data_IF_072146516966
#
_entry.id   IF_072146516966
#
_cell.length_a   1.000
_cell.length_b   1.000
_cell.length_c   1.000
_cell.angle_alpha   90.00
_cell.angle_beta   90.00
_cell.angle_gamma   90.00
#
_symmetry.space_group_name_H-M   'P 1'
#
loop_
_entity.id
_entity.type
_entity.pdbx_description
1 polymer ?
#
# COMPACT_ATOMS: atom_id res chain seq x y z
N UNK A 1 -20.42 -2.82 -11.14
CA UNK A 1 -20.18 -4.20 -12.08
C UNK A 1 -18.60 -4.48 -11.70
N UNK A 2 -18.68 -6.01 -10.94
CA UNK A 2 -17.81 -6.40 -10.26
C UNK A 2 -16.38 -6.43 -10.91
N UNK A 3 -14.90 -6.17 -10.15
CA UNK A 3 -13.85 -6.09 -10.51
C UNK A 3 -13.64 -7.14 -11.52
N UNK A 4 -13.99 -8.39 -11.36
CA UNK A 4 -12.80 -9.42 -12.01
C UNK A 4 -14.09 -9.30 -12.91
N UNK A 5 -15.11 -9.01 -13.63
CA UNK A 5 -16.08 -8.98 -14.87
C UNK A 5 -14.84 -8.15 -16.00
N UNK A 6 -13.78 -7.51 -15.50
CA UNK A 6 -12.83 -6.77 -16.33
C UNK A 6 -12.01 -7.86 -17.30
N UNK A 7 -11.74 -8.93 -16.38
CA UNK A 7 -10.25 -9.51 -17.00
C UNK A 7 -11.06 -10.52 -17.88
N UNK A 8 -9.84 -10.77 -19.09
CA UNK A 8 -9.92 -11.84 -20.31
C UNK A 8 -10.30 -13.15 -19.82
N UNK A 9 -10.62 -13.66 -20.56
CA UNK A 9 -11.37 -15.45 -20.49
C UNK A 9 -10.30 -15.92 -21.48
N UNK A 10 -9.83 -17.07 -20.59
CA UNK A 10 -8.87 -18.08 -21.05
C UNK A 10 -8.96 -19.30 -21.22
N UNK A 11 -9.01 -20.06 -21.71
CA UNK A 11 -9.29 -21.72 -21.80
C UNK A 11 -7.63 -22.34 -21.41
N UNK A 12 -7.93 -23.25 -20.22
CA UNK A 12 -6.80 -23.77 -19.73
C UNK A 12 -7.23 -25.59 -19.22
N UNK A 13 -6.28 -25.98 -19.69
CA UNK A 13 -6.72 -27.46 -19.25
C UNK A 13 -6.36 -27.73 -17.67
N UNK A 14 -6.96 -27.74 -16.72
CA UNK A 14 -6.79 -27.95 -15.39
C UNK A 14 -5.92 -29.03 -15.29
N UNK A 15 -6.58 -29.90 -15.91
CA UNK A 15 -6.40 -31.05 -15.41
C UNK A 15 -5.33 -32.20 -15.98
N UNK A 16 -5.00 -31.67 -17.39
CA UNK A 16 -4.29 -32.26 -17.77
C UNK A 16 -4.39 -33.43 -19.37
N UNK A 17 -6.26 -33.31 -18.84
CA UNK A 17 -6.39 -34.32 -19.87
C UNK A 17 -7.12 -34.39 -20.77
N UNK A 18 -6.51 -32.71 -21.57
CA UNK A 18 -7.08 -32.58 -23.28
C UNK A 18 -8.56 -31.79 -23.33
N UNK A 19 -9.12 -31.58 -21.88
CA UNK A 19 -10.33 -30.73 -22.09
C UNK A 19 -10.19 -29.42 -21.07
N UNK A 20 -10.32 -28.43 -22.26
CA UNK A 20 -10.24 -26.84 -21.77
C UNK A 20 -11.29 -26.86 -21.01
N UNK A 21 -11.06 -25.95 -19.83
CA UNK A 21 -12.13 -24.86 -19.05
C UNK A 21 -12.07 -23.71 -19.21
N UNK A 22 -13.33 -22.96 -19.69
CA UNK A 22 -12.77 -21.62 -19.67
C UNK A 22 -12.79 -20.74 -18.12
N UNK A 23 -11.90 -20.32 -17.93
CA UNK A 23 -11.17 -19.28 -16.89
C UNK A 23 -11.11 -18.01 -16.65
N UNK A 24 -11.06 -17.06 -15.90
CA UNK A 24 -11.13 -15.72 -15.94
C UNK A 24 -9.49 -15.57 -15.78
N UNK A 25 -8.47 -15.08 -16.98
CA UNK A 25 -7.45 -15.03 -16.35
C UNK A 25 -7.07 -13.73 -15.24
N UNK A 26 -6.86 -14.37 -14.02
CA UNK A 26 -6.17 -13.26 -12.96
C UNK A 26 -4.50 -13.18 -13.16
N UNK A 27 -4.27 -13.35 -13.95
CA UNK A 27 -2.52 -13.31 -14.60
C UNK A 27 -2.32 -12.15 -14.75
N UNK A 28 -3.34 -11.52 -15.61
CA UNK A 28 -2.95 -10.01 -16.42
C UNK A 28 -2.89 -8.87 -14.96
N UNK A 29 -1.87 -7.79 -15.27
CA UNK A 29 -1.90 -7.01 -14.42
C UNK A 29 -1.59 -5.21 -15.32
N UNK A 30 -2.39 -4.62 -14.69
CA UNK A 30 -2.16 -3.26 -15.30
C UNK A 30 -2.05 -2.26 -14.14
N UNK A 31 -1.10 -1.63 -15.01
CA UNK A 31 -0.71 -0.26 -13.88
C UNK A 31 -1.38 0.95 -14.03
N UNK A 32 -1.64 2.04 -13.41
CA UNK A 32 -1.96 3.45 -13.88
C UNK A 32 -0.36 3.96 -14.40
N UNK A 33 -0.99 4.73 -15.24
CA UNK A 33 0.50 5.48 -16.05
C UNK A 33 1.33 6.78 -15.35
N UNK A 34 2.42 5.89 -14.93
CA UNK A 34 3.12 7.55 -14.26
C UNK A 34 2.93 9.23 -14.85
N UNK A 35 2.38 9.54 -15.85
CA UNK A 35 2.32 10.14 -15.72
C UNK A 35 1.38 10.91 -14.93
N UNK A 36 0.32 10.31 -14.87
CA UNK A 36 -1.16 10.30 -14.35
C UNK A 36 -0.86 10.45 -12.89
N UNK A 37 0.31 9.86 -12.61
CA UNK A 37 0.30 9.51 -11.12
C UNK A 37 1.24 10.67 -10.06
N UNK A 38 2.22 11.45 -11.75
CA UNK A 38 2.71 12.18 -11.18
C UNK A 38 2.65 13.69 -10.97
N UNK A 39 0.81 13.88 -11.23
CA UNK A 39 0.49 14.68 -11.55
C UNK A 39 -0.90 15.01 -10.05
N UNK A 40 -0.04 16.02 -8.99
CA UNK A 40 -0.85 15.70 -7.53
C UNK A 40 -2.22 16.24 -7.51
N UNK A 41 -2.54 17.20 -8.91
CA UNK A 41 -3.69 17.60 -9.16
C UNK A 41 -4.97 16.44 -9.76
N UNK A 42 -4.67 15.36 -9.76
CA UNK A 42 -5.38 14.26 -10.38
C UNK A 42 -5.74 13.08 -8.75
N UNK A 43 -5.23 14.17 -7.93
CA UNK A 43 -5.40 13.64 -6.63
C UNK A 43 -5.83 13.67 -5.45
N UNK A 44 -7.08 13.59 -4.58
CA UNK A 44 -7.38 14.25 -2.94
C UNK A 44 -6.39 13.58 -2.29
N UNK A 45 -5.71 13.71 -1.14
CA UNK A 45 -5.17 13.02 -0.11
C UNK A 45 -6.06 13.03 1.23
N UNK A 46 -6.76 11.68 1.28
CA UNK A 46 -6.70 11.25 2.37
C UNK A 46 -5.88 10.13 3.64
N UNK A 47 -6.48 10.73 4.81
CA UNK A 47 -5.78 10.25 6.00
C UNK A 47 -7.11 8.52 6.61
N UNK A 48 -6.46 7.76 6.49
CA UNK A 48 -7.31 6.40 6.51
C UNK A 48 -7.76 6.16 8.40
N UNK A 49 -8.72 6.23 8.82
CA UNK A 49 -8.99 6.11 9.87
C UNK A 49 -8.80 4.39 10.43
N UNK A 50 -8.78 3.99 11.84
CA UNK A 50 -8.55 2.43 12.10
C UNK A 50 -9.70 1.93 11.87
N UNK A 51 -9.82 0.76 10.87
CA UNK A 51 -10.55 -0.06 10.77
C UNK A 51 -11.14 0.31 9.12
N UNK A 52 -11.24 1.38 8.74
CA UNK A 52 -11.50 1.71 7.57
C UNK A 52 -10.77 0.41 6.59
N UNK A 53 -11.75 0.04 5.76
CA UNK A 53 -11.54 -0.81 4.62
C UNK A 53 -11.36 -0.15 2.98
N UNK A 54 -10.52 -0.56 1.90
CA UNK A 54 -10.76 0.57 0.55
C UNK A 54 -12.18 0.22 0.26
N UNK A 55 -13.31 -0.85 0.09
CA UNK A 55 -14.02 -0.86 -0.01
C UNK A 55 -15.21 0.08 0.68
N UNK A 56 -14.88 0.41 1.71
CA UNK A 56 -15.62 1.64 2.90
C UNK A 56 -15.01 3.17 2.01
N UNK A 57 -14.00 3.09 1.90
CA UNK A 57 -13.80 4.77 1.51
C UNK A 57 -14.05 4.71 -0.15
N UNK A 58 -14.06 3.36 -1.05
CA UNK A 58 -14.50 3.68 -2.13
C UNK A 58 -16.28 4.23 -2.15
N UNK A 59 -16.54 3.14 -1.42
CA UNK A 59 -18.13 3.75 -1.18
C UNK A 59 -18.53 5.69 -0.87
N UNK A 60 -17.64 5.62 -0.04
CA UNK A 60 -18.01 7.11 0.89
C UNK A 60 -17.45 8.14 -0.36
N UNK A 61 -16.10 8.18 -0.64
CA UNK A 61 -15.71 9.44 -1.76
C UNK A 61 -16.38 8.77 -3.67
N UNK A 62 -16.56 7.39 -3.90
CA UNK A 62 -16.72 7.38 -5.02
C UNK A 62 -18.54 7.07 -5.11
N UNK A 63 -19.28 7.10 -4.39
CA UNK A 63 -20.19 6.04 -4.28
C UNK A 63 -20.68 4.27 -4.98
N UNK A 64 -19.53 4.18 -4.99
CA UNK A 64 -19.41 2.81 -5.84
C UNK A 64 -18.05 1.95 -4.72
N UNK A 65 -18.56 0.89 -3.98
CA UNK A 65 -17.60 -0.11 -3.21
C UNK A 65 -16.54 -0.84 -4.33
N UNK A 66 -17.21 -0.81 -5.16
CA UNK A 66 -16.59 -1.95 -6.29
C UNK A 66 -15.46 -1.16 -7.08
N UNK A 67 -15.09 0.56 -6.62
CA UNK A 67 -14.29 0.77 -6.99
C UNK A 67 -12.89 0.95 -5.73
N UNK A 68 -13.14 0.25 -5.18
CA UNK A 68 -11.78 0.12 -3.87
C UNK A 68 -10.55 -0.51 -4.67
N UNK A 69 -10.46 -1.19 -6.17
CA UNK A 69 -9.03 -1.46 -6.70
C UNK A 69 -8.67 0.04 -7.41
N UNK A 70 -9.31 0.89 -7.50
CA UNK A 70 -8.77 2.10 -8.29
C UNK A 70 -7.87 3.18 -6.54
N UNK A 71 -8.23 3.01 -5.56
CA UNK A 71 -7.69 2.80 -4.75
C UNK A 71 -6.47 2.27 -4.07
N UNK A 72 -6.33 1.17 -4.45
CA UNK A 72 -5.11 0.65 -3.91
C UNK A 72 -4.02 0.47 -5.18
N UNK A 73 -4.75 0.57 -6.76
CA UNK A 73 -3.80 0.83 -7.59
C UNK A 73 -3.69 1.70 -7.81
N UNK A 74 -3.95 3.31 -7.30
CA UNK A 74 -3.49 4.82 -7.17
C UNK A 74 -2.47 4.88 -6.25
N UNK A 75 -2.39 3.91 -5.36
CA UNK A 75 -1.25 4.16 -3.90
C UNK A 75 -0.08 2.83 -4.43
N UNK A 76 -0.45 2.13 -5.43
CA UNK A 76 0.74 1.06 -5.15
C UNK A 76 1.14 -0.25 -4.37
N UNK A 77 -0.20 -0.22 -3.55
CA UNK A 77 -0.26 -1.43 -2.66
C UNK A 77 -0.67 -2.88 -3.48
N UNK A 78 0.38 -3.34 -3.47
CA UNK A 78 0.69 -5.21 -4.01
C UNK A 78 0.54 -6.00 -3.00
N UNK A 79 0.47 -5.63 -1.56
CA UNK A 79 0.52 -6.72 -1.02
C UNK A 79 -0.17 -5.73 0.51
N UNK A 80 -2.03 -6.38 0.56
CA UNK A 80 -2.82 -5.38 1.20
C UNK A 80 -2.34 -5.53 2.87
N UNK A 81 -2.12 -6.67 2.94
CA UNK A 81 -1.81 -6.96 4.75
C UNK A 81 -0.89 -6.03 5.16
N UNK A 82 0.39 -5.73 4.62
CA UNK A 82 1.21 -4.96 5.00
C UNK A 82 1.09 -3.56 4.64
N UNK A 83 0.72 -3.38 4.20
CA UNK A 83 0.82 -1.95 3.15
C UNK A 83 -0.67 -1.41 3.41
N UNK A 84 -1.70 -1.97 3.74
CA UNK A 84 -3.04 -1.30 4.09
C UNK A 84 -2.83 -1.14 5.55
N UNK A 85 -3.43 0.32 6.22
CA UNK A 85 -3.42 0.48 7.63
C UNK A 85 -3.95 -0.93 8.42
N UNK A 86 -3.01 -1.02 9.42
CA UNK A 86 -3.50 -1.88 10.17
C UNK A 86 -4.49 -1.62 10.91
N UNK A 87 -5.67 -2.68 11.65
CA UNK A 87 -6.45 -2.02 13.32
C UNK A 87 -5.57 -2.19 14.10
N UNK A 88 -5.89 -1.25 15.40
CA UNK A 88 -4.56 -1.29 16.32
C UNK A 88 -4.79 -3.02 17.35
N UNK A 89 -5.35 -3.83 17.48
CA UNK A 89 -5.64 -4.88 17.29
C UNK A 89 -4.39 -5.86 16.79
N UNK A 90 -4.40 -5.61 15.38
CA UNK A 90 -4.03 -6.51 14.31
C UNK A 90 -2.17 -5.96 14.30
N UNK A 91 -1.99 -4.67 14.76
CA UNK A 91 -0.66 -4.04 14.67
C UNK A 91 -0.17 -4.71 15.73
N UNK A 92 -0.49 -5.06 16.70
CA UNK A 92 -0.15 -4.98 18.34
C UNK A 92 0.38 -6.58 17.99
N UNK A 93 -0.62 -7.38 17.54
CA UNK A 93 -0.38 -8.44 17.09
C UNK A 93 0.86 -9.15 15.61
N UNK A 94 0.73 -8.30 14.74
CA UNK A 94 1.65 -8.21 14.07
C UNK A 94 2.89 -8.10 14.63
N UNK A 95 3.38 -6.87 15.35
CA UNK A 95 4.64 -6.58 16.03
C UNK A 95 5.14 -7.41 16.86
N UNK A 96 4.29 -8.12 17.18
CA UNK A 96 4.44 -9.20 18.21
C UNK A 96 5.17 -10.80 18.02
N UNK A 97 4.59 -10.78 16.81
CA UNK A 97 4.69 -12.23 15.95
C UNK A 97 5.98 -11.77 15.18
N UNK A 98 6.62 -10.51 14.60
CA UNK A 98 7.45 -9.77 13.72
C UNK A 98 8.78 -10.06 14.96
N UNK A 99 8.39 -9.52 16.12
CA UNK A 99 10.05 -9.29 16.80
C UNK A 99 9.71 -10.22 18.44
N UNK A 100 10.78 -10.75 18.63
CA UNK A 100 11.14 -11.49 19.83
C UNK A 100 10.38 -10.12 21.20
N UNK A 101 11.10 -9.48 21.02
CA UNK A 101 10.74 -7.56 21.79
C UNK A 101 10.81 -6.83 20.81
N UNK A 102 9.36 -6.27 21.66
CA UNK A 102 9.00 -5.25 20.84
C UNK A 102 9.07 -4.00 21.43
N UNK A 103 9.69 -3.69 22.27
CA UNK A 103 10.62 -2.89 23.02
C UNK A 103 12.38 -2.59 22.99
N UNK A 104 12.48 -3.66 21.98
CA UNK A 104 14.09 -4.17 21.45
C UNK A 104 14.49 -2.90 20.68
N UNK A 105 15.75 -2.54 20.90
CA UNK A 105 16.23 -1.37 19.85
C UNK A 105 16.25 -1.62 18.54
N UNK A 106 15.63 -1.09 17.76
CA UNK A 106 15.49 -1.27 15.97
C UNK A 106 17.10 -0.12 15.51
N UNK A 107 16.77 0.58 15.64
CA UNK A 107 17.96 1.47 15.65
C UNK A 107 17.78 2.75 16.35
N UNK A 108 19.34 4.09 15.98
CA UNK A 108 19.25 4.46 16.73
C UNK A 108 19.02 5.97 15.69
N UNK A 109 18.88 7.34 15.62
CA UNK A 109 18.79 8.31 14.80
C UNK A 109 19.33 9.30 15.68
N UNK A 110 19.89 10.40 14.86
CA UNK A 110 20.58 11.71 15.30
C UNK A 110 20.30 12.46 14.09
N UNK A 111 20.63 13.81 14.43
CA UNK A 111 20.36 14.88 13.21
C UNK A 111 21.68 14.92 12.55
N UNK A 112 22.13 15.45 11.68
CA UNK A 112 23.40 15.73 11.28
C UNK A 112 23.50 16.86 11.66
N UNK A 113 24.88 17.08 11.50
CA UNK A 113 25.47 18.86 12.38
C UNK A 113 25.58 19.58 11.25
N UNK A 114 26.43 19.11 10.01
CA UNK A 114 26.63 19.60 9.14
C UNK A 114 25.90 19.67 7.83
N UNK A 115 25.49 20.67 7.15
CA UNK A 115 25.00 20.83 5.84
C UNK A 115 22.94 20.93 5.92
N UNK A 116 22.68 19.91 5.42
CA UNK A 116 21.25 20.00 5.55
C UNK A 116 20.51 19.47 7.06
N UNK A 117 20.36 20.41 7.92
CA UNK A 117 19.88 19.84 9.58
C UNK A 117 18.96 18.99 9.69
N UNK A 118 18.12 18.91 8.40
CA UNK A 118 16.74 18.47 8.37
C UNK A 118 16.84 16.49 8.05
N UNK A 119 18.18 16.28 7.82
CA UNK A 119 18.35 15.21 7.58
C UNK A 119 18.25 14.46 8.45
N UNK A 120 17.61 12.79 8.90
CA UNK A 120 18.11 12.07 10.13
C UNK A 120 18.84 10.77 9.54
N UNK A 121 20.25 10.98 10.34
CA UNK A 121 21.12 9.46 9.87
C UNK A 121 20.43 8.45 10.93
N UNK A 122 19.99 7.22 10.61
CA UNK A 122 19.78 5.66 10.84
C UNK A 122 21.02 4.84 10.85
N UNK A 123 21.67 4.80 12.74
CA UNK A 123 22.40 3.84 12.81
C UNK A 123 21.85 2.60 13.35
N UNK A 124 22.03 1.16 12.41
CA UNK A 124 21.74 0.29 13.15
C UNK A 124 22.11 -0.42 14.47
N UNK A 125 21.70 -1.12 15.17
CA UNK A 125 21.69 -1.18 16.42
C UNK A 125 23.21 -2.41 16.38
N UNK A 126 23.20 -3.20 15.49
CA UNK A 126 24.68 -3.76 15.15
C UNK A 126 25.72 -3.04 15.29
N UNK A 127 25.87 -1.73 14.51
CA UNK A 127 27.11 -1.30 14.18
C UNK A 127 27.10 -0.24 15.31
N UNK A 128 26.38 0.21 16.48
CA UNK A 128 26.55 0.82 17.61
C UNK A 128 27.31 0.31 18.23
N UNK A 129 28.64 0.93 18.00
CA UNK A 129 30.14 0.61 19.05
C UNK A 129 30.56 1.72 19.82
N UNK A 130 30.00 3.16 18.93
CA UNK A 130 29.54 4.18 19.96
C UNK A 130 28.46 5.09 19.18
N UNK A 131 27.58 5.09 20.30
CA UNK A 131 26.55 5.84 20.38
C UNK A 131 26.47 7.50 20.18
N UNK A 132 26.32 8.35 19.05
CA UNK A 132 26.57 9.68 19.32
C UNK A 132 25.35 10.35 20.50
N UNK A 133 26.74 11.43 20.69
CA UNK A 133 25.93 11.85 21.78
C UNK A 133 24.00 12.89 21.60
N UNK A 134 23.49 12.53 22.38
CA UNK A 134 21.79 13.37 21.55
C UNK A 134 21.01 12.53 20.80
N UNK A 135 21.68 10.93 20.06
CA UNK A 135 20.93 10.17 19.37
C UNK A 135 19.61 9.28 19.91
N UNK A 136 18.60 9.72 19.30
CA UNK A 136 17.13 8.72 19.95
C UNK A 136 17.24 7.51 19.82
N UNK A 137 17.02 6.72 20.95
CA UNK A 137 16.18 5.12 20.38
C UNK A 137 15.27 4.95 19.63
N UNK A 138 15.17 4.16 19.17
CA UNK A 138 13.70 3.83 18.02
C UNK A 138 13.65 2.21 18.17
N UNK A 139 12.28 2.12 19.49
CA UNK A 139 12.59 0.90 19.37
C UNK A 139 11.43 -0.09 18.10
N UNK A 140 11.77 -1.21 18.37
CA UNK A 140 10.86 -2.23 17.50
C UNK A 140 9.95 -1.38 16.97
N UNK A 141 8.82 -1.75 17.84
CA UNK A 141 7.33 -0.77 17.99
C UNK A 141 6.94 0.54 17.37
N UNK A 142 7.95 1.35 17.70
CA UNK A 142 8.10 2.88 17.21
C UNK A 142 8.34 3.02 15.64
N UNK A 143 9.26 1.94 15.17
CA UNK A 143 9.68 1.58 13.79
C UNK A 143 8.20 1.22 13.40
N UNK A 144 7.82 0.28 13.62
CA UNK A 144 6.64 -0.57 12.83
C UNK A 144 5.43 0.86 12.69
N UNK A 145 5.12 1.50 14.21
CA UNK A 145 4.41 2.42 14.50
C UNK A 145 4.42 3.85 12.95
N UNK A 146 5.58 4.07 12.81
CA UNK A 146 5.92 4.92 11.75
C UNK A 146 5.43 4.64 10.64
N UNK A 147 5.95 3.22 10.48
CA UNK A 147 5.24 2.76 8.80
C UNK A 147 3.88 2.65 8.65
N UNK A 148 3.13 1.76 9.82
CA UNK A 148 1.54 2.38 9.82
C UNK A 148 1.21 3.59 9.76
N UNK A 149 1.49 4.48 10.22
CA UNK A 149 1.30 6.02 10.51
C UNK A 149 1.40 6.35 8.26
N UNK A 150 2.89 6.32 8.07
CA UNK A 150 2.95 6.14 6.90
C UNK A 150 1.83 5.75 5.64
N UNK A 151 1.73 4.49 6.05
CA UNK A 151 0.27 3.78 5.07
C UNK A 151 -0.82 4.37 5.29
N UNK A 152 -0.94 5.57 5.94
CA UNK A 152 -2.69 5.61 6.49
C UNK A 152 -2.53 7.34 4.91
N UNK A 153 -1.67 7.67 4.84
CA UNK A 153 -2.33 8.77 3.85
C UNK A 153 -1.98 8.50 2.65
N UNK A 154 -3.12 8.14 2.42
CA UNK A 154 -3.42 7.28 0.90
C UNK A 154 -4.00 8.80 0.36
N UNK A 155 -3.72 8.58 -1.21
CA UNK A 155 -4.00 9.29 -2.35
C UNK A 155 -5.51 8.87 -3.40
N UNK A 156 -6.58 9.65 -3.39
CA UNK A 156 -7.75 9.23 -3.84
C UNK A 156 -7.71 10.45 -5.06
N UNK A 157 -8.23 9.32 -5.87
CA UNK A 157 -8.40 9.73 -7.40
C UNK A 157 -9.20 10.65 -7.31
N UNK A 158 -9.47 11.27 -8.05
CA UNK A 158 -10.37 12.50 -8.15
C UNK A 158 -11.63 12.12 -9.03
N UNK A 159 -12.67 11.99 -8.40
CA UNK A 159 -14.14 11.24 -9.26
C UNK A 159 -14.51 11.64 -10.40
N UNK A 160 -14.04 12.71 -11.55
CA UNK A 160 -13.73 13.47 -12.40
C UNK A 160 -13.22 12.43 -13.22
N UNK A 161 -12.32 11.50 -12.84
CA UNK A 161 -11.25 10.75 -13.66
C UNK A 161 -11.96 9.22 -13.42
N UNK A 162 -12.41 9.11 -12.72
CA UNK A 162 -13.08 7.44 -12.56
C UNK A 162 -13.41 6.64 -13.79
N UNK A 163 -14.50 7.18 -15.06
CA UNK A 163 -15.01 6.64 -15.38
C UNK A 163 -13.72 6.60 -16.78
N UNK A 164 -13.12 7.79 -17.01
CA UNK A 164 -12.04 7.80 -17.80
C UNK A 164 -10.53 6.56 -17.30
N UNK A 165 -10.75 6.27 -16.29
CA UNK A 165 -9.79 5.05 -15.58
C UNK A 165 -10.72 3.79 -15.84
N UNK A 166 -11.92 3.77 -15.76
CA UNK A 166 -12.61 2.46 -15.70
C UNK A 166 -12.43 2.10 -17.30
N UNK A 167 -12.97 3.09 -18.36
CA UNK A 167 -12.33 2.48 -19.70
C UNK A 167 -10.87 2.25 -20.00
N UNK A 168 -10.28 2.86 -20.08
CA UNK A 168 -8.70 2.55 -20.21
C UNK A 168 -8.25 0.83 -19.49
N UNK A 169 -8.85 0.68 -18.37
CA UNK A 169 -8.75 -0.34 -17.86
C UNK A 169 -9.52 -1.22 -18.27
N UNK A 170 -10.60 -1.04 -19.11
CA UNK A 170 -11.41 -2.10 -19.61
C UNK A 170 -10.68 -2.51 -20.71
N UNK A 171 -10.11 -1.49 -21.56
CA UNK A 171 -9.19 -1.27 -22.99
C UNK A 171 -8.18 -2.33 -22.76
N UNK A 172 -7.23 -1.71 -21.68
CA UNK A 172 -5.96 -2.64 -21.42
C UNK A 172 -6.31 -4.06 -21.19
N UNK A 173 -7.20 -4.34 -20.26
CA UNK A 173 -7.14 -6.17 -20.06
C UNK A 173 -8.33 -7.07 -21.72
N UNK A 174 -8.95 -6.14 -22.16
CA UNK A 174 -9.47 -7.00 -23.41
C UNK A 174 -8.50 -6.67 -24.59
N UNK A 175 -7.29 -6.07 -24.40
CA UNK A 175 -6.49 -5.75 -25.76
C UNK A 175 -5.07 -6.61 -25.17
#
# INVERSE_FOLDING_TARGET
MAYFSYFPKVEYDVRGTGTNTVMTNLTKRIRLREYFKRNAVNFDYYDVKNGETPEYIANEFYGDPELHWVIIMSNNIVDYYTQWPMTVPAFELYVKEKYDDANGIHHYEYQQESGDTTKVIELPNESATSIPAGATTITNYIHEERIQEKNRRIRLVQPRFIDGIKKEFKNLMNG
#
